data_IF_327908091025
#
_entry.id   IF_327908091025
#
_cell.length_a   1.000
_cell.length_b   1.000
_cell.length_c   1.000
_cell.angle_alpha   90.00
_cell.angle_beta   90.00
_cell.angle_gamma   90.00
#
_symmetry.space_group_name_H-M   'P 1'
#
loop_
_entity.id
_entity.type
_entity.pdbx_description
1 polymer ?
#
# COMPACT_ATOMS: atom_id res chain seq x y z
N UNK A 1 -3.76 10.42 11.69
CA UNK A 1 -4.23 8.97 11.73
C UNK A 1 -4.29 8.81 9.78
N UNK A 2 -4.47 7.96 8.91
CA UNK A 2 -3.84 7.93 8.11
C UNK A 2 -5.01 6.90 7.62
N UNK A 3 -5.69 7.11 6.66
CA UNK A 3 -6.94 6.88 5.99
C UNK A 3 -6.29 6.49 4.58
N UNK A 4 -6.87 5.38 4.16
CA UNK A 4 -7.10 5.00 2.35
C UNK A 4 -8.18 5.37 2.00
N UNK A 5 -8.28 6.20 0.66
CA UNK A 5 -9.59 6.70 0.16
C UNK A 5 -9.17 6.58 -1.87
N UNK A 6 -10.52 5.96 -2.22
CA UNK A 6 -10.34 6.55 -3.20
C UNK A 6 -11.16 7.40 -3.76
N UNK A 7 -9.68 8.18 -4.68
CA UNK A 7 -9.97 9.90 -5.51
C UNK A 7 -10.07 9.30 -6.68
N UNK A 8 -10.59 10.58 -7.35
CA UNK A 8 -11.24 10.59 -8.62
C UNK A 8 -9.96 12.13 -9.57
N UNK A 9 -9.47 11.28 -10.12
CA UNK A 9 -8.12 12.55 -10.83
C UNK A 9 -9.55 13.16 -11.66
N UNK A 10 -9.26 14.35 -11.83
CA UNK A 10 -9.89 15.76 -13.33
C UNK A 10 -10.14 14.59 -14.22
N UNK A 11 -9.07 13.42 -15.12
CA UNK A 11 -9.79 12.39 -16.45
C UNK A 11 -10.41 11.68 -16.03
N UNK A 12 -10.77 11.52 -14.57
CA UNK A 12 -11.95 10.55 -14.39
C UNK A 12 -11.33 8.96 -13.90
N UNK A 13 -9.95 9.15 -14.30
CA UNK A 13 -9.16 8.14 -13.34
C UNK A 13 -9.19 7.64 -11.96
N UNK A 14 -9.64 6.79 -10.85
CA UNK A 14 -9.35 6.70 -9.84
C UNK A 14 -8.35 5.88 -9.49
N UNK A 15 -8.06 6.33 -8.36
CA UNK A 15 -6.39 5.77 -7.10
C UNK A 15 -7.11 6.10 -6.17
N UNK A 16 -5.97 5.28 -5.53
CA UNK A 16 -6.13 4.96 -3.63
C UNK A 16 -4.78 5.85 -3.54
N UNK A 17 -5.72 6.64 -2.79
CA UNK A 17 -4.54 7.49 -1.53
C UNK A 17 -4.76 7.77 -0.42
N UNK A 18 -3.77 7.65 0.22
CA UNK A 18 -3.39 7.78 1.64
C UNK A 18 -2.97 8.98 2.14
N UNK A 19 -4.41 9.27 2.72
CA UNK A 19 -5.00 10.54 3.33
C UNK A 19 -4.40 10.68 4.98
N UNK A 20 -3.62 11.70 5.41
CA UNK A 20 -3.21 11.82 7.07
C UNK A 20 -3.30 13.51 7.43
N UNK A 21 -4.37 13.77 8.01
CA UNK A 21 -4.91 15.06 8.73
C UNK A 21 -4.04 15.09 10.00
N UNK A 22 -3.43 16.31 10.11
CA UNK A 22 -2.92 16.95 11.30
C UNK A 22 -3.23 18.28 11.84
N UNK A 23 -3.84 18.34 12.77
CA UNK A 23 -3.93 20.04 13.62
C UNK A 23 -2.50 20.48 13.52
N UNK A 24 -2.35 22.08 12.99
CA UNK A 24 -1.62 22.97 13.37
C UNK A 24 -1.37 24.20 13.96
N UNK A 25 -1.15 24.59 14.69
CA UNK A 25 -0.94 25.63 14.94
C UNK A 25 0.07 26.51 14.69
N UNK A 26 -0.17 27.42 13.42
CA UNK A 26 0.76 28.90 13.24
C UNK A 26 0.67 29.94 13.71
N UNK A 27 1.50 30.30 14.64
CA UNK A 27 0.89 31.67 15.07
C UNK A 27 0.21 32.12 16.05
N UNK A 28 -0.42 31.24 16.53
CA UNK A 28 -1.93 30.85 17.93
C UNK A 28 -3.41 30.57 16.42
N UNK A 29 -2.83 30.22 15.26
CA UNK A 29 -3.59 30.06 14.09
C UNK A 29 -4.27 28.60 13.87
N UNK A 30 -5.11 28.02 14.38
CA UNK A 30 -5.61 26.58 14.02
C UNK A 30 -5.53 26.19 12.79
N UNK A 31 -4.90 25.78 11.91
CA UNK A 31 -4.75 25.02 10.31
C UNK A 31 -4.94 23.67 10.31
N UNK A 32 -5.43 22.98 9.74
CA UNK A 32 -5.78 21.56 9.24
C UNK A 32 -4.31 21.51 7.81
N UNK A 33 -3.25 20.88 8.13
CA UNK A 33 -2.70 20.13 7.56
C UNK A 33 -3.27 18.82 7.00
N UNK A 34 -3.32 18.81 5.57
CA UNK A 34 -3.82 17.42 5.33
C UNK A 34 -3.22 17.32 4.10
N UNK A 35 -1.66 15.71 4.28
CA UNK A 35 -1.34 15.07 3.07
C UNK A 35 -2.07 14.08 2.49
N UNK A 36 -1.86 14.07 1.17
CA UNK A 36 -2.28 13.11 0.29
C UNK A 36 -1.56 12.37 -0.71
N UNK A 37 -1.34 10.77 -0.42
CA UNK A 37 -0.41 10.56 -0.90
C UNK A 37 -0.85 9.28 -2.00
N UNK A 38 -0.49 9.71 -3.38
CA UNK A 38 -0.88 8.00 -4.40
C UNK A 38 0.03 7.18 -3.90
N UNK A 39 -0.68 5.61 -3.66
CA UNK A 39 -0.39 4.67 -3.05
C UNK A 39 -0.80 3.40 -3.86
N UNK A 40 -1.08 3.83 -5.63
CA UNK A 40 -1.65 2.71 -6.09
C UNK A 40 -0.40 1.66 -6.57
N UNK A 41 1.42 2.32 -7.04
CA UNK A 41 2.01 1.95 -6.75
C UNK A 41 2.96 1.48 -5.89
N UNK A 42 2.64 1.71 -4.66
CA UNK A 42 3.55 1.46 -3.38
C UNK A 42 2.51 -0.34 -3.50
N UNK A 43 1.08 -0.34 -3.66
CA UNK A 43 0.46 -1.81 -3.41
C UNK A 43 0.43 -2.45 -4.78
N UNK A 44 0.95 -2.20 -5.17
CA UNK A 44 0.88 -3.35 -7.14
C UNK A 44 2.36 -4.19 -6.58
N UNK A 45 3.50 -3.35 -5.87
CA UNK A 45 4.49 -3.98 -5.51
C UNK A 45 4.79 -4.52 -4.30
N UNK A 46 3.66 -4.57 -3.12
CA UNK A 46 3.45 -5.38 -2.35
C UNK A 46 2.77 -6.62 -2.10
N UNK A 47 1.33 -6.18 -3.49
CA UNK A 47 0.82 -7.37 -4.09
C UNK A 47 1.79 -8.87 -4.61
N UNK A 48 2.72 -7.99 -5.70
CA UNK A 48 3.58 -8.81 -6.34
C UNK A 48 4.76 -9.45 -5.48
N UNK A 49 5.21 -8.82 -4.12
CA UNK A 49 5.82 -9.22 -3.13
C UNK A 49 5.16 -10.81 -2.54
N UNK A 50 4.10 -10.30 -2.56
CA UNK A 50 3.24 -11.43 -1.50
C UNK A 50 2.99 -12.39 -2.79
N UNK A 51 2.51 -12.42 -3.70
CA UNK A 51 2.20 -13.12 -4.94
C UNK A 51 3.65 -14.13 -5.10
N UNK A 52 5.08 -13.61 -4.80
CA UNK A 52 6.18 -14.29 -5.35
C UNK A 52 6.76 -14.76 -3.99
N UNK A 53 6.54 -14.37 -2.62
CA UNK A 53 6.44 -15.06 -1.58
C UNK A 53 5.64 -16.72 -1.46
N UNK A 54 4.29 -16.13 -1.54
CA UNK A 54 3.17 -17.48 -1.72
C UNK A 54 3.77 -18.63 -2.79
N UNK A 55 4.35 -18.58 -4.05
CA UNK A 55 4.86 -19.37 -5.23
C UNK A 55 5.96 -20.12 -4.54
N UNK A 56 7.24 -19.25 -3.82
CA UNK A 56 7.87 -19.76 -3.27
C UNK A 56 8.09 -20.97 -2.49
N UNK A 57 6.70 -20.32 -1.04
CA UNK A 57 6.77 -21.35 -0.47
C UNK A 57 6.03 -22.83 -0.56
N UNK A 58 5.00 -22.50 -1.84
CA UNK A 58 4.62 -23.78 -2.62
C UNK A 58 5.59 -24.95 -3.24
N UNK A 59 6.88 -24.59 -3.66
CA UNK A 59 7.57 -24.95 -4.57
C UNK A 59 8.58 -25.53 -3.85
N UNK A 60 8.68 -25.05 -2.30
CA UNK A 60 9.72 -25.45 -1.11
C UNK A 60 8.95 -26.62 -0.67
N UNK A 61 7.69 -27.14 -0.73
CA UNK A 61 7.27 -28.24 -0.08
C UNK A 61 7.26 -29.34 -1.11
N UNK A 62 7.45 -29.30 -2.19
CA UNK A 62 7.68 -30.36 -3.06
C UNK A 62 9.23 -31.23 -3.07
N UNK A 63 9.89 -30.38 -2.89
CA UNK A 63 11.10 -31.22 -2.69
C UNK A 63 12.01 -32.17 -2.07
N UNK A 64 11.30 -32.35 -0.63
CA UNK A 64 11.16 -33.14 0.10
C UNK A 64 11.16 -34.44 0.33
N UNK A 65 10.28 -35.01 -0.97
CA UNK A 65 10.04 -36.16 -0.97
C UNK A 65 10.67 -37.26 -2.18
N UNK A 66 11.82 -36.79 -2.85
CA UNK A 66 12.49 -37.23 -3.80
C UNK A 66 14.07 -38.04 -3.00
N UNK A 67 14.91 -37.67 -1.84
CA UNK A 67 16.06 -37.87 -1.28
C UNK A 67 15.89 -39.20 -0.43
N UNK A 68 14.79 -40.02 -0.72
CA UNK A 68 14.71 -41.32 -0.17
C UNK A 68 14.67 -42.70 -0.82
N UNK A 69 16.23 -43.06 -1.69
CA UNK A 69 16.25 -44.02 -2.27
C UNK A 69 17.46 -43.85 -2.15
#
# INVERSE_FOLDING_TARGET
>A
RNFEIDFKKKGGEEFLAEVSSSLLNLGGKKAIQVIVRDITERKKMDKRLKTIYALCFYSSHEKWRTDSC
#
